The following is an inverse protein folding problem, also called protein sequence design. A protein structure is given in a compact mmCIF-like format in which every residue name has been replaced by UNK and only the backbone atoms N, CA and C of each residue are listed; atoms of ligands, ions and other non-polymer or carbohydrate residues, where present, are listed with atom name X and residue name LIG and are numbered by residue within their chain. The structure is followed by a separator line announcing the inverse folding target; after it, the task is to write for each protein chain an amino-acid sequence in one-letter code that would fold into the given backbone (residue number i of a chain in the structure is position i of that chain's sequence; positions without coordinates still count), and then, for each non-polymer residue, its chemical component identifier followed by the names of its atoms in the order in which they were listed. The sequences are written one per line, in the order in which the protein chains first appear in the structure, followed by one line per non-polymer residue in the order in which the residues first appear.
data_IF_660535063118
#
_entry.id   IF_660535063118
#
_cell.length_a   1.000
_cell.length_b   1.000
_cell.length_c   1.000
_cell.angle_alpha   90.00
_cell.angle_beta   90.00
_cell.angle_gamma   90.00
#
_symmetry.space_group_name_H-M   'P 1'
#
loop_
_entity.id
_entity.type
_entity.pdbx_description
1 polymer ?
#
# COMPACT_ATOMS: atom_id res chain seq x y z
N UNK A 1 -38.19 21.21 -5.01
CA UNK A 1 -37.81 20.28 -6.42
C UNK A 1 -36.64 19.63 -6.39
N UNK A 2 -37.40 18.66 -7.13
CA UNK A 2 -37.02 17.06 -7.61
C UNK A 2 -35.74 17.28 -8.43
N UNK A 3 -34.82 15.87 -7.60
CA UNK A 3 -33.37 15.30 -8.25
C UNK A 3 -34.19 15.03 -9.46
N UNK A 4 -32.90 15.94 -10.55
CA UNK A 4 -33.03 15.77 -12.20
C UNK A 4 -31.27 15.49 -12.75
N UNK A 5 -30.88 15.60 -11.10
CA UNK A 5 -29.17 15.79 -11.73
C UNK A 5 -28.25 13.83 -11.67
N UNK A 6 -29.14 13.00 -11.33
CA UNK A 6 -28.26 11.57 -11.49
C UNK A 6 -28.05 10.93 -12.76
N UNK A 7 -29.04 11.02 -13.73
CA UNK A 7 -28.29 10.35 -14.94
C UNK A 7 -27.42 11.15 -15.94
N UNK A 8 -27.68 12.64 -15.76
CA UNK A 8 -26.13 13.23 -16.52
C UNK A 8 -24.84 12.83 -15.96
N UNK A 9 -24.66 12.79 -14.28
CA UNK A 9 -23.04 12.57 -13.71
C UNK A 9 -23.05 10.74 -14.14
N UNK A 10 -24.01 10.13 -13.96
CA UNK A 10 -23.27 8.75 -14.54
C UNK A 10 -23.31 8.57 -15.84
N UNK A 11 -23.96 8.78 -16.73
CA UNK A 11 -23.77 8.74 -18.10
C UNK A 11 -22.15 9.54 -18.26
N UNK A 12 -22.04 10.36 -18.10
CA UNK A 12 -20.42 10.99 -17.60
C UNK A 12 -19.32 10.06 -17.20
N UNK A 13 -19.75 9.13 -16.07
CA UNK A 13 -19.01 8.54 -15.16
C UNK A 13 -18.67 7.31 -16.66
N UNK A 14 -19.91 6.96 -17.10
CA UNK A 14 -19.57 5.60 -18.00
C UNK A 14 -18.85 6.20 -19.45
N UNK A 15 -18.96 6.64 -19.66
CA UNK A 15 -18.30 7.45 -20.82
C UNK A 15 -17.11 7.67 -20.84
N UNK A 16 -16.41 7.92 -19.16
CA UNK A 16 -14.79 8.08 -19.05
C UNK A 16 -14.50 6.47 -18.67
N UNK A 17 -15.05 5.87 -18.42
CA UNK A 17 -14.82 4.49 -18.27
C UNK A 17 -14.79 3.92 -19.32
N UNK A 18 -15.58 3.68 -20.38
CA UNK A 18 -15.67 3.26 -22.00
C UNK A 18 -14.28 3.73 -22.76
N UNK A 19 -13.90 5.52 -22.54
CA UNK A 19 -12.78 5.65 -23.21
C UNK A 19 -11.28 5.56 -22.50
N UNK A 20 -11.29 5.13 -20.95
CA UNK A 20 -10.25 4.40 -20.78
C UNK A 20 -9.98 3.25 -20.84
N UNK A 21 -11.09 2.47 -20.75
CA UNK A 21 -11.48 1.54 -21.73
C UNK A 21 -10.17 0.78 -22.91
N UNK A 22 -10.87 1.63 -23.68
CA UNK A 22 -10.30 2.19 -25.09
C UNK A 22 -8.79 2.03 -25.26
N UNK A 23 -8.60 3.16 -23.99
CA UNK A 23 -7.16 3.52 -24.13
C UNK A 23 -6.20 2.28 -23.57
N UNK A 24 -6.70 1.95 -22.54
CA UNK A 24 -6.00 0.57 -21.85
C UNK A 24 -6.04 -0.51 -22.61
N UNK A 25 -6.97 -0.80 -23.40
CA UNK A 25 -7.28 -2.17 -24.45
C UNK A 25 -6.45 -1.75 -25.63
N UNK A 26 -6.39 -0.44 -25.97
CA UNK A 26 -4.88 -0.05 -27.05
C UNK A 26 -3.42 -0.36 -26.85
N UNK A 27 -3.37 -0.23 -25.09
CA UNK A 27 -1.97 0.26 -24.90
C UNK A 27 -2.30 -0.65 -23.16
N UNK A 28 -2.17 -2.25 -23.41
CA UNK A 28 -2.07 -2.30 -22.02
C UNK A 28 -1.12 -1.93 -21.14
N UNK A 29 -1.59 -1.67 -19.85
CA UNK A 29 0.13 -1.17 -19.46
C UNK A 29 -0.61 -1.33 -17.64
N UNK A 30 0.37 -1.91 -17.08
CA UNK A 30 1.76 -1.77 -17.22
C UNK A 30 2.59 -2.67 -18.48
N UNK A 31 3.89 -2.76 -18.70
CA UNK A 31 4.20 -3.48 -19.61
C UNK A 31 4.46 -4.72 -18.73
N UNK A 32 5.00 -6.04 -19.52
CA UNK A 32 5.27 -7.06 -19.38
C UNK A 32 6.83 -6.98 -18.16
N UNK A 33 7.19 -7.36 -17.23
CA UNK A 33 7.95 -7.48 -16.65
C UNK A 33 8.83 -8.37 -16.41
N UNK A 34 10.29 -8.19 -16.29
CA UNK A 34 11.57 -8.63 -16.68
C UNK A 34 11.64 -10.37 -15.99
N UNK A 35 11.09 -9.98 -14.78
CA UNK A 35 10.81 -10.83 -13.36
C UNK A 35 9.29 -10.91 -12.80
N UNK A 36 8.99 -12.16 -12.26
CA UNK A 36 8.34 -12.15 -11.02
C UNK A 36 8.92 -12.84 -9.72
N UNK A 37 8.74 -11.86 -8.50
CA UNK A 37 9.32 -12.70 -7.76
C UNK A 37 8.46 -13.18 -6.57
N UNK A 38 9.06 -14.07 -5.82
CA UNK A 38 8.48 -14.88 -4.69
C UNK A 38 9.26 -15.14 -3.64
N UNK A 39 8.52 -14.58 -2.35
CA UNK A 39 9.12 -15.38 -0.77
C UNK A 39 8.58 -16.62 -0.74
N UNK A 40 9.82 -17.34 0.06
CA UNK A 40 9.34 -18.49 0.52
C UNK A 40 9.02 -18.54 1.63
N UNK A 41 8.99 -18.22 2.73
CA UNK A 41 8.37 -17.37 3.64
C UNK A 41 7.08 -16.52 3.06
N UNK A 42 5.93 -17.15 3.45
CA UNK A 42 4.44 -16.87 2.93
C UNK A 42 4.32 -15.62 3.70
N UNK A 43 4.53 -15.80 5.35
CA UNK A 43 4.18 -14.55 6.18
C UNK A 43 4.75 -13.44 5.62
N UNK A 44 6.12 -13.51 5.03
CA UNK A 44 6.87 -12.09 5.35
C UNK A 44 6.64 -11.11 5.24
N UNK A 45 5.31 -11.07 3.89
CA UNK A 45 5.34 -9.62 3.55
C UNK A 45 3.92 -9.31 4.56
N UNK A 46 2.89 -10.27 4.61
CA UNK A 46 2.09 -9.74 5.57
C UNK A 46 2.43 -9.27 7.46
N UNK A 47 3.46 -9.42 7.92
CA UNK A 47 4.64 -9.10 8.76
C UNK A 47 5.25 -7.88 8.81
N UNK A 48 5.80 -7.63 7.52
CA UNK A 48 6.49 -6.19 7.38
C UNK A 48 5.38 -5.55 7.05
N UNK A 49 4.28 -5.59 6.35
CA UNK A 49 3.22 -4.77 5.77
C UNK A 49 2.75 -4.49 7.44
N UNK A 50 2.60 -4.90 8.20
CA UNK A 50 1.75 -4.29 9.52
C UNK A 50 2.84 -3.31 9.95
N UNK A 51 4.62 -3.98 10.75
CA UNK A 51 5.34 -2.85 10.67
C UNK A 51 5.30 -1.68 10.01
N UNK A 52 5.35 -2.27 8.77
CA UNK A 52 5.01 -0.72 8.35
C UNK A 52 4.04 0.51 8.09
N UNK A 53 2.87 0.02 8.96
CA UNK A 53 1.41 0.21 9.48
C UNK A 53 1.64 1.00 10.88
N UNK A 54 2.50 0.89 11.38
CA UNK A 54 3.01 1.21 12.90
C UNK A 54 2.62 -0.01 13.96
N UNK A 55 2.29 -1.20 13.28
CA UNK A 55 1.77 -2.56 14.05
C UNK A 55 3.12 -3.32 14.47
N UNK A 56 3.60 -3.00 15.22
CA UNK A 56 5.06 -3.87 15.91
C UNK A 56 4.30 -5.46 16.27
N UNK A 57 3.48 -5.74 16.91
CA UNK A 57 2.11 -7.24 17.21
C UNK A 57 1.99 -8.04 15.18
N UNK A 58 2.40 -7.46 14.51
CA UNK A 58 1.60 -8.22 12.97
C UNK A 58 0.38 -8.92 13.29
N UNK A 59 -0.73 -7.88 13.55
CA UNK A 59 -2.53 -8.08 13.97
C UNK A 59 -2.70 -7.23 12.71
N UNK A 60 -2.83 -5.84 12.53
CA UNK A 60 -3.68 -5.11 12.09
C UNK A 60 -4.14 -5.98 10.83
N UNK A 61 -3.17 -5.64 9.40
CA UNK A 61 -3.66 -6.91 8.15
C UNK A 61 -3.40 -9.05 8.54
N UNK A 62 -4.24 -9.47 8.98
CA UNK A 62 -4.36 -10.65 9.20
C UNK A 62 -3.48 -11.70 8.12
N UNK A 63 -3.57 -12.61 9.03
CA UNK A 63 -2.99 -14.09 8.01
C UNK A 63 -3.11 -14.41 6.76
N UNK A 64 -4.18 -14.10 6.45
CA UNK A 64 -4.89 -14.74 5.44
C UNK A 64 -6.03 -13.57 4.95
N UNK A 65 -5.41 -12.30 4.27
CA UNK A 65 -6.18 -11.09 3.93
C UNK A 65 -6.58 -11.08 2.73
N UNK A 66 -8.14 -11.03 2.78
CA UNK A 66 -8.18 -10.34 1.67
C UNK A 66 -8.25 -9.32 1.02
N UNK A 67 -7.79 -9.29 -0.45
CA UNK A 67 -7.46 -8.30 -0.64
C UNK A 67 -8.07 -7.32 -2.42
N UNK A 68 -7.59 -6.75 -2.27
CA UNK A 68 -8.76 -6.20 -3.70
C UNK A 68 -7.55 -4.86 -4.09
N UNK A 69 -6.99 -5.41 -5.49
CA UNK A 69 -6.44 -5.02 -6.44
C UNK A 69 -7.02 -4.28 -7.36
N UNK A 70 -8.08 -2.68 -7.02
CA UNK A 70 -8.50 -2.21 -7.72
C UNK A 70 -8.05 -1.56 -8.90
N UNK A 71 -7.94 -1.09 -10.41
CA UNK A 71 -7.86 -1.13 -11.34
C UNK A 71 -5.95 -1.83 -11.25
N UNK A 72 -6.36 -3.21 -11.83
CA UNK A 72 -4.63 -4.29 -11.69
C UNK A 72 -3.69 -3.86 -12.80
N UNK A 73 -4.34 -3.49 -13.72
CA UNK A 73 -3.92 -3.43 -15.26
C UNK A 73 -3.57 -4.82 -15.96
N UNK A 74 -2.05 -5.00 -16.59
CA UNK A 74 -1.45 -6.11 -17.11
C UNK A 74 -1.07 -7.23 -15.88
N UNK A 75 -0.55 -6.75 -14.85
CA UNK A 75 -0.09 -7.16 -13.62
C UNK A 75 0.09 -6.96 -12.29
N UNK A 76 -0.33 -6.06 -11.56
CA UNK A 76 -0.53 -5.64 -10.35
C UNK A 76 -1.14 -6.49 -9.44
N UNK A 77 -1.87 -6.92 -10.01
CA UNK A 77 -2.59 -8.31 -8.91
C UNK A 77 -1.80 -9.62 -8.93
N UNK A 78 -1.54 -9.89 -10.43
CA UNK A 78 -0.73 -10.82 -9.73
C UNK A 78 0.48 -10.84 -9.46
N UNK A 79 1.73 -9.76 -9.06
CA UNK A 79 2.46 -9.48 -8.04
C UNK A 79 1.98 -9.49 -6.61
N UNK A 80 0.77 -8.55 -6.69
CA UNK A 80 -0.19 -8.98 -5.05
C UNK A 80 -0.03 -10.16 -4.84
N UNK A 81 -0.88 -10.99 -5.68
CA UNK A 81 -1.06 -12.31 -5.36
C UNK A 81 0.67 -13.58 -5.05
N UNK A 82 1.41 -13.19 -5.53
CA UNK A 82 2.99 -13.27 -5.43
C UNK A 82 3.16 -13.04 -4.07
N UNK A 83 3.23 -11.92 -3.86
CA UNK A 83 3.54 -11.28 -2.46
C UNK A 83 2.98 -11.63 -1.23
N UNK A 84 1.67 -12.07 -1.32
CA UNK A 84 0.54 -12.26 -0.30
C UNK A 84 0.37 -14.42 -0.51
N UNK A 85 1.29 -15.11 -0.65
CA UNK A 85 0.61 -16.35 -1.14
C UNK A 85 -0.60 -16.80 -0.02
N UNK A 86 -0.99 -16.52 0.93
CA UNK A 86 -2.23 -16.91 1.90
C UNK A 86 -2.88 -15.95 1.83
N UNK A 87 -3.19 -15.03 0.67
CA UNK A 87 -4.35 -14.27 0.79
C UNK A 87 -5.52 -14.30 -0.95
N UNK A 88 -6.50 -14.11 -0.37
CA UNK A 88 -7.63 -14.40 -1.25
C UNK A 88 -7.22 -12.73 -2.14
N UNK A 89 -7.12 -12.84 -3.41
CA UNK A 89 -6.47 -11.66 -4.21
C UNK A 89 -7.93 -11.61 -5.28
N UNK A 90 -8.41 -9.97 -5.29
CA UNK A 90 -9.00 -9.97 -6.63
C UNK A 90 -8.42 -8.92 -7.26
N UNK A 91 -8.47 -9.56 -8.22
CA UNK A 91 -7.87 -8.01 -9.26
C UNK A 91 -9.05 -7.62 -10.20
N UNK A 92 -9.25 -6.31 -10.21
CA UNK A 92 -10.06 -5.42 -11.21
C UNK A 92 -9.93 -4.83 -12.00
N UNK A 93 -9.91 -4.58 -13.29
CA UNK A 93 -9.76 -3.50 -14.03
C UNK A 93 -11.24 -3.65 -15.43
N UNK A 94 -10.89 -2.10 -15.95
CA UNK A 94 -12.10 -2.16 -17.32
C UNK A 94 -11.05 -2.45 -18.92
N UNK A 95 -9.97 -2.82 -18.60
CA UNK A 95 -9.32 -3.28 -19.85
C UNK A 95 -9.85 -5.11 -19.81
N UNK A 96 -9.99 -5.62 -20.91
CA UNK A 96 -10.26 -7.05 -21.32
C UNK A 96 -8.74 -7.08 -21.82
N UNK A 97 -8.09 -6.75 -22.28
CA UNK A 97 -6.92 -7.03 -22.84
C UNK A 97 -5.50 -6.70 -21.75
N UNK A 98 -5.72 -5.96 -20.56
CA UNK A 98 -4.92 -5.97 -19.52
C UNK A 98 -5.32 -7.19 -18.56
N UNK A 99 -6.12 -7.66 -18.50
CA UNK A 99 -6.65 -8.79 -17.77
C UNK A 99 -6.34 -9.97 -18.50
N UNK A 100 -6.32 -10.00 -19.77
CA UNK A 100 -6.05 -11.50 -20.53
C UNK A 100 -4.38 -11.64 -20.61
N UNK A 101 -3.56 -10.61 -20.73
CA UNK A 101 -2.49 -10.69 -20.08
C UNK A 101 -2.08 -11.21 -18.58
N UNK A 102 -2.73 -10.86 -17.86
CA UNK A 102 -2.86 -10.76 -16.30
C UNK A 102 -2.51 -12.50 -16.44
N UNK A 103 -3.90 -12.61 -16.87
CA UNK A 103 -4.43 -14.34 -16.82
C UNK A 103 -3.52 -15.15 -17.45
N UNK A 104 -3.36 -14.81 -18.47
CA UNK A 104 -1.97 -15.42 -19.28
C UNK A 104 -0.84 -16.00 -18.15
N UNK A 105 -0.45 -14.69 -17.81
CA UNK A 105 0.80 -15.20 -16.77
C UNK A 105 0.60 -15.57 -15.88
N UNK A 106 -0.48 -15.49 -14.67
CA UNK A 106 -0.73 -15.95 -13.59
C UNK A 106 -0.90 -17.53 -13.69
N UNK A 107 -1.16 -18.10 -15.23
CA UNK A 107 -2.05 -19.42 -15.91
C UNK A 107 -0.15 -19.89 -15.44
N UNK A 108 0.66 -19.05 -16.10
CA UNK A 108 2.02 -20.10 -16.65
C UNK A 108 3.10 -19.74 -15.07
N UNK A 109 2.94 -18.86 -14.33
CA UNK A 109 2.97 -19.15 -13.07
C UNK A 109 2.70 -20.08 -12.16
N UNK A 110 1.39 -20.45 -12.17
CA UNK A 110 0.79 -21.38 -11.49
C UNK A 110 0.02 -20.66 -10.18
N UNK A 111 -0.57 -19.50 -10.01
CA UNK A 111 -0.81 -18.63 -9.59
C UNK A 111 -2.39 -18.92 -9.18
N UNK A 112 -2.99 -19.47 -8.10
CA UNK A 112 -3.87 -19.93 -7.47
C UNK A 112 -5.07 -19.41 -6.70
N UNK A 113 -4.00 -18.31 -6.12
CA UNK A 113 -4.84 -17.18 -5.33
C UNK A 113 -5.57 -15.88 -5.85
N UNK A 114 -5.54 -16.03 -7.06
CA UNK A 114 -5.84 -14.55 -7.83
C UNK A 114 -7.10 -14.69 -8.74
N UNK A 115 -8.68 -13.60 -8.20
CA UNK A 115 -9.45 -13.83 -9.07
C UNK A 115 -9.12 -12.76 -9.93
N UNK A 116 -9.54 -12.76 -11.27
CA UNK A 116 -10.01 -11.42 -12.10
C UNK A 116 -11.02 -11.40 -12.39
N UNK A 117 -11.19 -9.98 -12.89
CA UNK A 117 -12.97 -9.24 -13.11
C UNK A 117 -12.66 -8.21 -13.95
N UNK A 118 -13.38 -8.42 -14.87
CA UNK A 118 -14.08 -6.92 -15.56
C UNK A 118 -14.51 -6.42 -15.28
N UNK A 119 -14.72 -5.41 -14.25
CA UNK A 119 -15.47 -4.70 -13.47
C UNK A 119 -14.89 -2.84 -13.11
N UNK A 120 -16.00 -1.77 -13.22
CA UNK A 120 -15.61 -0.49 -13.17
C UNK A 120 -15.80 -0.41 -11.51
N UNK A 121 -14.77 -0.02 -11.16
CA UNK A 121 -14.99 0.76 -9.48
C UNK A 121 -16.29 1.48 -9.28
N UNK A 122 -16.56 2.01 -10.24
CA UNK A 122 -18.08 2.85 -10.21
C UNK A 122 -19.06 2.27 -9.87
N UNK A 123 -19.15 0.95 -10.68
CA UNK A 123 -20.46 0.27 -11.00
C UNK A 123 -20.18 -1.33 -9.84
N UNK A 124 -19.16 -1.01 -8.89
CA UNK A 124 -19.41 -2.25 -7.92
C UNK A 124 -20.20 -1.79 -6.69
N UNK A 125 -20.53 -3.11 -6.02
CA UNK A 125 -21.62 -2.97 -4.77
C UNK A 125 -20.79 -3.87 -3.26
N UNK A 126 -19.58 -3.54 -3.53
CA UNK A 126 -18.48 -4.27 -2.51
C UNK A 126 -18.83 -3.96 -0.82
N UNK A 127 -19.25 -4.11 -0.10
CA UNK A 127 -19.27 -3.56 1.09
C UNK A 127 -18.41 -4.47 2.34
N UNK A 128 -17.74 -3.54 2.98
CA UNK A 128 -16.75 -4.40 3.89
C UNK A 128 -15.87 -5.48 4.45
N UNK A 129 -15.91 -5.98 2.96
CA UNK A 129 -15.56 -7.15 2.24
C UNK A 129 -13.67 -6.85 2.28
N UNK A 130 -12.83 -6.51 1.88
CA UNK A 130 -11.55 -6.53 2.41
C UNK A 130 -10.81 -6.15 3.06
N UNK A 131 -9.86 -6.86 3.56
CA UNK A 131 -8.75 -6.44 4.77
C UNK A 131 -7.19 -5.06 3.87
N UNK A 132 -7.16 -5.65 3.04
CA UNK A 132 -6.32 -4.36 2.31
C UNK A 132 -6.94 -4.01 0.82
N UNK A 133 -6.84 -3.10 0.58
CA UNK A 133 -7.75 -2.68 -0.97
C UNK A 133 -5.94 -1.56 -1.33
N UNK A 134 -5.46 -2.10 -2.33
CA UNK A 134 -4.61 -1.39 -3.34
C UNK A 134 -4.69 -0.40 -4.52
N UNK A 135 -5.29 0.73 -4.75
CA UNK A 135 -5.10 1.56 -6.36
C UNK A 135 -4.52 2.54 -6.34
N UNK A 136 -3.63 1.98 -7.11
CA UNK A 136 -2.85 3.21 -7.58
C UNK A 136 -2.55 3.48 -8.51
N UNK A 137 -2.56 4.93 -9.30
CA UNK A 137 -2.39 5.01 -10.50
C UNK A 137 -3.78 4.95 -11.31
N UNK A 138 -4.92 4.92 -10.20
CA UNK A 138 -6.34 4.64 -10.98
C UNK A 138 -7.36 5.95 -10.60
N UNK A 139 -7.50 6.45 -9.25
CA UNK A 139 -8.32 7.26 -9.04
C UNK A 139 -8.29 8.43 -9.54
N UNK A 140 -6.88 8.71 -10.10
CA UNK A 140 -6.80 10.39 -11.30
C UNK A 140 -7.77 10.12 -12.06
N UNK A 141 -7.68 8.57 -12.87
CA UNK A 141 -8.50 8.82 -14.27
C UNK A 141 -9.78 8.91 -14.52
N UNK A 142 -10.44 8.69 -13.39
CA UNK A 142 -12.12 8.86 -13.05
C UNK A 142 -12.75 9.90 -13.45
N UNK A 143 -13.56 10.16 -13.57
CA UNK A 143 -14.87 11.21 -14.00
C UNK A 143 -15.17 12.25 -12.63
N UNK A 144 -15.27 11.26 -11.92
CA UNK A 144 -15.84 11.93 -10.25
C UNK A 144 -14.83 10.67 -9.66
N UNK A 145 -13.73 11.19 -9.23
CA UNK A 145 -12.54 10.76 -8.17
C UNK A 145 -13.35 11.05 -6.81
N UNK A 146 -13.86 11.38 -6.55
CA UNK A 146 -14.20 11.53 -4.73
C UNK A 146 -15.76 10.33 -4.65
N UNK A 147 -16.70 10.17 -6.00
CA UNK A 147 -17.50 9.20 -5.42
C UNK A 147 -17.08 7.87 -6.15
N UNK A 148 -15.85 7.76 -7.17
CA UNK A 148 -14.75 6.36 -6.77
C UNK A 148 -14.20 5.95 -5.46
N UNK A 149 -13.71 6.67 -4.47
CA UNK A 149 -13.08 6.97 -3.45
C UNK A 149 -14.04 6.07 -2.80
N UNK A 150 -15.18 6.83 -2.70
CA UNK A 150 -15.92 6.36 -2.00
C UNK A 150 -16.64 4.33 -2.19
N UNK A 151 -16.29 4.01 -2.73
CA UNK A 151 -16.52 2.69 -3.64
C UNK A 151 -15.47 2.31 -2.73
N UNK A 152 -14.21 2.39 -2.83
CA UNK A 152 -13.11 1.89 -2.27
C UNK A 152 -13.13 2.06 -1.08
N UNK A 153 -14.00 2.70 -0.20
CA UNK A 153 -14.05 3.49 1.40
C UNK A 153 -15.71 2.36 1.93
N UNK A 154 -16.04 1.89 0.67
CA UNK A 154 -17.27 1.03 1.43
C UNK A 154 -16.78 -0.32 1.50
N UNK A 155 -16.22 -0.05 0.60
CA UNK A 155 -15.27 -2.13 -0.08
C UNK A 155 -14.69 -2.37 1.29
N UNK A 156 -13.76 -1.16 2.26
CA UNK A 156 -13.11 -1.67 2.85
C UNK A 156 -13.57 -1.95 4.31
N UNK A 157 -13.31 -3.34 4.99
CA UNK A 157 -13.62 -3.27 6.76
C UNK A 157 -13.21 -2.57 7.37
N UNK A 158 -13.95 -2.42 8.51
CA UNK A 158 -13.37 -1.46 9.16
C UNK A 158 -12.32 -0.94 9.64
N UNK A 159 -11.51 -2.74 10.21
CA UNK A 159 -10.09 -2.34 10.75
C UNK A 159 -9.11 -2.60 8.98
N UNK A 160 -9.49 -2.96 8.15
CA UNK A 160 -8.48 -2.61 6.94
C UNK A 160 -7.96 -1.32 6.42
N UNK A 161 -6.94 -1.46 5.64
CA UNK A 161 -6.08 -0.53 5.08
C UNK A 161 -6.63 -0.51 3.44
N UNK A 162 -6.66 0.60 2.86
CA UNK A 162 -6.40 1.08 1.61
C UNK A 162 -4.71 2.00 1.48
N UNK A 163 -4.17 1.10 0.49
CA UNK A 163 -3.27 2.07 -0.17
C UNK A 163 -3.53 2.73 -1.09
N UNK A 164 -3.33 3.95 -1.32
CA UNK A 164 -3.31 4.98 -2.43
C UNK A 164 -2.64 5.87 -3.11
N UNK A 165 -2.16 5.53 -4.55
CA UNK A 165 -1.57 6.27 -5.11
C UNK A 165 -1.89 7.36 -5.97
N UNK A 166 -2.05 8.84 -5.92
CA UNK A 166 -2.32 9.60 -7.25
C UNK A 166 -1.35 10.57 -7.43
N UNK A 167 -1.45 11.22 -8.52
CA UNK A 167 -0.53 11.93 -9.46
C UNK A 167 -0.34 13.29 -8.32
N UNK A 168 1.22 14.21 -7.99
CA UNK A 168 1.37 15.15 -7.72
C UNK A 168 1.05 16.04 -8.74
N UNK A 169 0.27 17.10 -8.31
CA UNK A 169 0.00 18.43 -9.17
C UNK A 169 1.34 19.02 -9.86
N UNK A 170 2.26 19.48 -9.00
CA UNK A 170 3.61 20.05 -9.37
C UNK A 170 4.20 19.25 -10.04
N UNK A 171 4.07 17.54 -10.55
CA UNK A 171 5.10 17.27 -10.67
C UNK A 171 4.35 16.74 -12.10
N UNK A 172 2.83 17.10 -12.40
CA UNK A 172 2.79 16.56 -13.82
C UNK A 172 1.90 18.43 -14.75
N UNK A 173 2.62 19.39 -13.87
CA UNK A 173 1.89 20.69 -14.65
C UNK A 173 2.61 20.41 -15.85
N UNK A 174 4.11 20.25 -16.78
CA UNK A 174 4.46 19.98 -17.69
C UNK A 174 3.86 18.74 -18.56
N UNK A 175 3.66 17.62 -17.82
CA UNK A 175 2.68 16.77 -18.57
C UNK A 175 1.47 16.94 -19.30
N UNK A 176 0.88 17.60 -17.97
CA UNK A 176 -0.44 17.98 -18.25
C UNK A 176 -0.42 19.52 -19.55
N UNK A 177 0.10 20.20 -19.32
CA UNK A 177 0.45 20.83 -20.32
C UNK A 177 0.65 20.56 -21.98
N UNK A 178 1.99 19.53 -22.20
CA UNK A 178 2.12 18.56 -23.28
C UNK A 178 1.08 17.52 -23.96
N UNK A 179 -0.03 16.86 -22.92
CA UNK A 179 -0.98 16.45 -23.29
C UNK A 179 -1.67 17.67 -23.99
N UNK A 180 -2.26 18.77 -23.28
CA UNK A 180 -3.23 19.94 -23.79
C UNK A 180 -2.56 20.17 -25.25
N UNK A 181 -1.23 20.45 -25.57
CA UNK A 181 -0.48 20.86 -26.99
C UNK A 181 -0.90 19.92 -27.72
N UNK A 182 -0.86 18.69 -27.14
CA UNK A 182 -1.11 17.55 -28.45
C UNK A 182 -2.55 17.25 -29.27
N UNK A 183 -3.37 17.88 -27.71
CA UNK A 183 -5.21 17.50 -28.52
C UNK A 183 -5.41 18.64 -29.49
N UNK A 184 -4.62 19.82 -28.97
CA UNK A 184 -4.51 21.28 -29.58
C UNK A 184 -4.49 21.28 -31.21
N UNK A 185 -3.05 20.28 -31.52
CA UNK A 185 -2.26 20.19 -32.94
C UNK A 185 -3.38 18.78 -33.23
N UNK A 186 -3.74 18.22 -32.89
CA UNK A 186 -5.16 16.70 -33.20
C UNK A 186 -5.93 17.18 -33.71
N UNK A 187 -6.65 18.80 -33.26
CA UNK A 187 -7.82 19.18 -33.90
C UNK A 187 -8.87 18.95 -33.13
N UNK A 188 -8.80 18.56 -31.64
CA UNK A 188 -9.58 17.96 -31.09
C UNK A 188 -10.88 18.44 -30.43
N UNK A 189 -11.70 18.87 -31.64
CA UNK A 189 -13.32 19.12 -31.32
C UNK A 189 -13.98 17.99 -31.61
N UNK A 190 -13.53 16.37 -31.27
CA UNK A 190 -14.30 15.34 -31.55
C UNK A 190 -13.41 14.35 -30.52
N UNK A 191 -13.86 12.76 -31.03
CA UNK A 191 -13.52 11.90 -30.09
C UNK A 191 -12.15 11.56 -30.50
N UNK A 192 -11.13 11.44 -29.08
CA UNK A 192 -9.61 11.45 -29.28
C UNK A 192 -9.43 10.03 -30.43
N UNK A 193 -8.38 9.92 -31.23
CA UNK A 193 -7.55 9.25 -31.70
C UNK A 193 -5.88 9.20 -31.44
N UNK A 194 -6.30 7.92 -30.47
CA UNK A 194 -5.23 7.66 -29.74
C UNK A 194 -3.64 7.16 -30.76
N UNK A 195 -4.02 6.65 -32.13
CA UNK A 195 -3.18 6.68 -32.29
C UNK A 195 -2.26 7.82 -33.40
N UNK A 196 -3.46 8.54 -33.40
CA UNK A 196 -2.73 10.16 -34.18
C UNK A 196 -2.01 10.36 -33.06
N UNK A 197 -2.37 10.66 -32.21
CA UNK A 197 -1.97 11.51 -30.89
C UNK A 197 -0.70 10.95 -30.35
N UNK A 198 -0.49 10.15 -30.26
CA UNK A 198 0.85 9.29 -29.84
C UNK A 198 2.22 9.45 -31.16
N UNK A 199 1.29 9.65 -32.02
CA UNK A 199 2.50 10.22 -33.23
C UNK A 199 3.25 11.35 -33.65
N UNK A 200 1.94 12.33 -33.20
CA UNK A 200 2.26 13.63 -32.74
C UNK A 200 2.88 14.03 -31.46
N UNK A 201 2.93 13.23 -30.08
CA UNK A 201 3.79 13.54 -29.54
C UNK A 201 4.97 12.72 -29.50
N UNK A 202 5.35 12.04 -30.05
CA UNK A 202 7.27 11.36 -30.68
C UNK A 202 7.64 12.37 -31.03
N UNK A 203 6.93 12.93 -32.23
CA UNK A 203 7.20 13.99 -33.09
C UNK A 203 7.81 15.45 -32.30
N UNK A 204 6.58 15.80 -31.15
CA UNK A 204 6.69 16.89 -30.78
C UNK A 204 8.27 16.85 -29.70
N UNK A 205 8.05 15.72 -28.99
CA UNK A 205 9.43 15.26 -28.09
C UNK A 205 10.50 15.28 -29.27
N UNK A 206 10.93 14.85 -30.16
CA UNK A 206 11.98 14.45 -31.10
C UNK A 206 12.78 15.64 -31.15
N UNK A 207 11.52 16.51 -31.68
CA UNK A 207 11.81 17.84 -32.21
C UNK A 207 12.23 19.06 -31.54
N UNK A 208 11.27 18.78 -30.69
CA UNK A 208 11.74 20.14 -29.41
C UNK A 208 12.65 20.16 -28.02
N UNK A 209 13.58 19.11 -28.20
CA UNK A 209 14.11 18.65 -26.99
C UNK A 209 13.47 19.36 -25.85
N UNK A 210 12.57 19.60 -25.18
CA UNK A 210 12.11 19.52 -24.59
C UNK A 210 12.76 19.52 -22.87
N UNK A 211 13.31 20.37 -22.30
CA UNK A 211 14.15 20.49 -20.69
C UNK A 211 13.12 20.39 -19.58
N UNK A 212 11.86 20.61 -19.83
CA UNK A 212 11.74 20.87 -19.11
C UNK A 212 10.46 19.23 -18.68
N UNK A 213 10.78 18.17 -19.20
CA UNK A 213 10.44 17.24 -18.63
C UNK A 213 11.79 15.80 -18.39
N UNK A 214 12.27 16.36 -16.85
CA UNK A 214 13.35 15.38 -16.57
C UNK A 214 13.07 13.88 -16.61
N UNK A 215 11.89 13.60 -16.93
CA UNK A 215 11.65 12.08 -17.07
C UNK A 215 11.87 11.62 -18.02
N UNK A 216 12.07 12.30 -19.53
CA UNK A 216 12.05 12.11 -20.72
C UNK A 216 13.83 12.58 -21.11
N UNK A 217 14.10 12.03 -20.89
CA UNK A 217 16.02 12.10 -21.25
C UNK A 217 15.42 11.73 -22.55
N UNK A 218 16.22 12.87 -23.69
CA UNK A 218 15.09 12.65 -24.83
C UNK A 218 16.59 11.52 -25.51
N UNK A 219 17.78 11.25 -24.81
CA UNK A 219 18.15 9.80 -25.72
C UNK A 219 17.97 8.52 -25.87
N UNK A 220 16.71 8.56 -24.55
CA UNK A 220 15.91 7.16 -23.81
C UNK A 220 14.59 7.10 -24.36
N UNK A 221 13.83 7.96 -24.40
CA UNK A 221 12.47 8.21 -25.18
C UNK A 221 12.50 6.71 -26.03
N UNK A 222 13.02 6.47 -27.18
CA UNK A 222 12.32 5.93 -28.55
C UNK A 222 12.86 4.18 -27.81
N UNK A 223 13.60 4.02 -26.39
CA UNK A 223 13.50 2.62 -25.87
C UNK A 223 12.60 2.36 -24.54
N UNK A 224 11.67 3.40 -24.55
CA UNK A 224 10.46 3.59 -23.54
C UNK A 224 9.45 2.55 -24.76
N UNK A 225 8.78 0.81 -23.41
CA UNK A 225 7.41 0.77 -24.33
C UNK A 225 6.57 1.85 -24.32
N UNK A 226 5.62 1.76 -25.52
CA UNK A 226 4.76 2.22 -26.32
C UNK A 226 3.82 2.69 -25.05
N UNK A 227 3.35 2.11 -24.31
CA UNK A 227 1.83 2.03 -23.25
C UNK A 227 2.61 2.77 -22.45
N UNK A 228 4.13 2.95 -21.97
CA UNK A 228 4.68 4.05 -20.58
C UNK A 228 4.24 5.31 -21.70
N UNK A 229 4.87 5.60 -22.84
CA UNK A 229 4.47 6.62 -23.46
C UNK A 229 3.49 7.14 -23.71
N UNK A 230 2.39 6.35 -24.14
CA UNK A 230 1.06 6.81 -24.32
C UNK A 230 0.38 6.98 -22.66
N UNK A 231 0.45 6.30 -21.32
CA UNK A 231 0.10 6.83 -20.52
C UNK A 231 0.81 7.98 -19.91
N UNK A 232 1.94 8.74 -19.94
CA UNK A 232 2.69 9.26 -19.91
C UNK A 232 1.97 11.05 -20.57
N UNK A 233 2.39 10.53 -22.23
CA UNK A 233 2.25 11.70 -22.80
C UNK A 233 0.94 11.99 -23.71
N UNK A 234 -0.65 11.08 -23.65
CA UNK A 234 -1.96 11.29 -24.92
C UNK A 234 -2.75 10.78 -23.58
N UNK A 235 -2.73 9.95 -22.36
CA UNK A 235 -3.53 9.79 -21.64
C UNK A 235 -5.16 10.82 -21.59
N UNK A 236 -5.96 10.48 -22.12
CA UNK A 236 -6.90 11.46 -22.38
C UNK A 236 -7.92 11.99 -21.08
N UNK A 237 -7.32 11.04 -19.17
CA UNK A 237 -8.28 11.23 -18.24
C UNK A 237 -7.48 11.94 -16.95
N UNK A 238 -7.03 12.98 -16.71
CA UNK A 238 -6.13 13.02 -15.44
C UNK A 238 -6.53 14.52 -14.80
N UNK A 239 -6.47 13.85 -13.31
CA UNK A 239 -6.43 14.54 -12.42
C UNK A 239 -5.50 14.83 -11.42
N UNK A 240 -4.52 16.36 -10.73
CA UNK A 240 -3.53 16.03 -10.03
C UNK A 240 -3.98 16.53 -8.60
N UNK A 241 -3.44 16.34 -8.00
CA UNK A 241 -3.67 16.88 -6.38
C UNK A 241 -2.33 17.51 -5.75
N UNK A 242 -2.60 18.36 -5.16
CA UNK A 242 -1.47 18.79 -4.01
C UNK A 242 -2.20 17.94 -2.20
N UNK A 243 -0.83 18.26 -1.55
CA UNK A 243 -1.71 17.25 -0.25
C UNK A 243 -2.48 17.60 0.40
N UNK A 244 -3.36 19.04 0.28
CA UNK A 244 -4.10 19.87 0.60
C UNK A 244 -5.34 18.98 -0.09
N UNK A 245 -5.43 18.75 -1.41
CA UNK A 245 -6.87 18.74 -2.28
C UNK A 245 -6.71 17.19 -1.71
N UNK A 246 -5.78 16.57 -1.20
CA UNK A 246 -6.07 14.79 -1.51
C UNK A 246 -6.43 14.66 -0.12
N UNK A 247 -5.89 15.69 0.95
CA UNK A 247 -7.12 15.54 2.14
C UNK A 247 -7.71 15.63 2.31
N UNK A 248 -7.99 16.80 1.67
CA UNK A 248 -9.75 17.05 1.49
C UNK A 248 -10.74 15.82 0.45
N UNK A 249 -10.45 15.63 -0.36
CA UNK A 249 -10.97 14.22 -1.04
C UNK A 249 -11.32 13.03 -0.37
N UNK A 250 -9.54 12.56 0.59
CA UNK A 250 -10.02 11.84 1.56
C UNK A 250 -11.00 11.59 2.53
N UNK A 251 -10.74 13.04 2.95
CA UNK A 251 -11.84 13.19 4.44
C UNK A 251 -13.24 13.17 4.02
N UNK A 252 -13.79 13.70 2.67
CA UNK A 252 -14.92 13.65 2.11
C UNK A 252 -15.64 12.25 1.83
N UNK A 253 -14.33 11.68 1.73
CA UNK A 253 -14.79 9.67 1.49
C UNK A 253 -14.58 8.80 3.31
N UNK A 254 -14.56 9.86 3.72
CA UNK A 254 -14.83 9.26 5.73
C UNK A 254 -13.65 8.35 5.56
N UNK A 255 -12.51 8.38 5.10
CA UNK A 255 -11.08 7.99 5.02
C UNK A 255 -10.14 9.32 5.58
N UNK A 256 -9.18 8.39 6.54
CA UNK A 256 -7.53 9.50 7.20
C UNK A 256 -6.62 8.42 6.41
N UNK A 257 -5.47 9.88 6.17
CA UNK A 257 -4.06 9.62 5.82
C UNK A 257 -3.25 8.96 6.90
N UNK A 258 -2.58 7.79 6.93
CA UNK A 258 -1.50 7.21 8.18
C UNK A 258 -0.72 7.92 7.87
N UNK A 259 0.29 7.38 7.00
CA UNK A 259 1.50 7.64 6.66
C UNK A 259 1.92 7.15 5.16
N UNK A 260 2.87 8.12 4.36
CA UNK A 260 3.44 7.95 3.05
C UNK A 260 3.71 6.06 3.49
N UNK A 261 3.64 5.73 1.69
CA UNK A 261 3.91 4.46 1.40
C UNK A 261 5.27 4.00 1.27
N UNK A 262 5.84 3.32 1.86
CA UNK A 262 7.64 2.71 1.33
C UNK A 262 7.34 0.96 0.61
N UNK A 263 6.39 1.27 -0.86
CA UNK A 263 6.25 -0.32 -0.92
C UNK A 263 7.21 -0.65 -2.19
N UNK A 264 7.28 -1.76 -2.65
CA UNK A 264 8.23 -2.54 -3.32
C UNK A 264 8.11 -1.56 -5.13
N UNK A 265 7.05 -1.20 -5.28
CA UNK A 265 6.87 -0.74 -6.48
C UNK A 265 7.05 1.58 -6.10
N UNK A 266 7.45 1.67 -5.19
CA UNK A 266 8.47 3.26 -5.10
C UNK A 266 9.27 3.31 -6.15
N UNK A 267 9.60 4.66 -6.20
CA UNK A 267 10.54 4.81 -7.46
C UNK A 267 11.65 4.56 -6.41
N UNK A 268 12.96 4.06 -6.96
CA UNK A 268 14.23 3.77 -6.21
C UNK A 268 14.62 4.75 -6.24
N UNK A 269 14.53 6.06 -6.83
CA UNK A 269 15.38 6.91 -7.27
C UNK A 269 14.31 8.42 -6.37
N UNK A 270 13.37 7.92 -6.05
CA UNK A 270 12.78 9.14 -4.82
C UNK A 270 13.13 8.56 -3.24
N UNK A 271 13.08 9.90 -2.80
CA UNK A 271 13.27 9.29 -1.39
C UNK A 271 11.99 9.18 -0.31
N UNK A 272 11.78 8.12 0.20
CA UNK A 272 10.74 7.95 0.85
C UNK A 272 10.50 8.40 2.05
N UNK A 273 11.33 8.88 2.29
CA UNK A 273 11.91 10.32 3.80
C UNK A 273 10.71 11.33 3.47
N UNK A 274 9.58 11.91 3.60
CA UNK A 274 8.49 13.25 3.50
C UNK A 274 9.10 14.16 4.53
N UNK A 275 10.30 14.23 5.30
CA UNK A 275 10.65 14.58 6.49
C UNK A 275 11.46 15.74 6.02
N UNK A 276 11.49 17.27 6.05
CA UNK A 276 12.98 17.91 5.85
C UNK A 276 13.62 18.35 6.85
N UNK A 277 14.93 18.18 7.02
CA UNK A 277 15.69 19.04 7.25
C UNK A 277 16.33 20.15 7.65
N UNK A 278 16.28 21.07 8.33
CA UNK A 278 16.56 22.73 8.38
C UNK A 278 18.03 22.71 8.90
N UNK A 279 18.98 23.46 8.50
CA UNK A 279 20.32 23.91 9.59
C UNK A 279 20.05 24.64 10.63
N UNK A 280 19.14 25.53 10.52
CA UNK A 280 18.33 26.63 11.20
C UNK A 280 17.48 25.79 12.78
N UNK A 281 18.26 25.36 13.60
CA UNK A 281 17.21 25.06 14.58
C UNK A 281 15.57 25.26 14.89
N UNK A 282 15.12 26.63 15.09
CA UNK A 282 14.30 27.57 15.19
C UNK A 282 13.77 26.94 14.27
N UNK A 283 13.87 26.98 12.33
CA UNK A 283 12.82 26.65 12.14
C UNK A 283 13.08 25.40 11.84
N UNK A 284 13.61 24.33 12.41
CA UNK A 284 13.43 22.91 12.39
C UNK A 284 12.42 22.45 13.86
N UNK A 285 12.47 23.67 14.75
CA UNK A 285 11.55 23.15 15.70
C UNK A 285 10.02 23.46 15.61
N UNK A 286 10.17 24.70 14.38
CA UNK A 286 8.63 24.64 13.95
C UNK A 286 8.31 24.07 13.44
N UNK A 287 9.11 23.25 12.45
CA UNK A 287 8.43 22.37 11.05
C UNK A 287 8.10 21.24 12.01
N UNK A 288 8.93 20.66 13.07
CA UNK A 288 8.75 20.20 13.78
C UNK A 288 7.46 19.76 15.07
N UNK A 289 6.83 20.96 15.68
CA UNK A 289 5.80 21.13 16.25
C UNK A 289 4.41 20.85 15.11
N UNK A 290 4.74 20.89 13.58
CA UNK A 290 3.55 20.81 12.96
C UNK A 290 2.93 19.04 13.00
N UNK A 291 1.56 18.92 12.91
CA UNK A 291 1.18 17.58 12.99
C UNK A 291 1.84 17.25 11.75
N UNK A 292 1.82 16.08 11.37
CA UNK A 292 2.11 15.08 9.99
C UNK A 292 2.00 15.60 9.27
N UNK A 293 0.73 15.92 8.79
CA UNK A 293 0.01 16.53 7.19
C UNK A 293 0.17 17.94 7.22
N UNK A 294 0.39 18.26 8.02
CA UNK A 294 1.01 20.22 7.84
C UNK A 294 2.47 19.87 7.58
N UNK A 295 2.86 18.74 8.19
CA UNK A 295 4.67 18.91 7.63
C UNK A 295 4.48 18.65 5.94
N UNK A 296 3.99 17.20 5.48
CA UNK A 296 3.86 16.94 4.20
C UNK A 296 3.27 18.19 3.25
N UNK A 297 2.45 19.09 3.87
CA UNK A 297 1.95 20.01 2.74
C UNK A 297 3.33 20.72 2.57
N UNK A 298 4.23 21.13 3.30
CA UNK A 298 4.79 22.07 3.58
C UNK A 298 6.06 21.25 2.50
N UNK A 299 6.47 20.16 2.80
CA UNK A 299 7.64 19.05 2.08
C UNK A 299 6.77 19.44 0.34
N UNK A 300 5.62 19.06 0.06
CA UNK A 300 5.03 19.62 -1.04
C UNK A 300 5.39 20.53 -1.88
N UNK A 301 4.55 21.63 -1.09
CA UNK A 301 4.92 23.25 -1.33
C UNK A 301 6.82 23.05 -1.60
N UNK A 302 7.28 22.68 -0.95
CA UNK A 302 8.91 22.98 -1.20
C UNK A 302 10.01 22.79 -1.83
N UNK A 303 9.27 21.10 -2.07
CA UNK A 303 10.26 20.25 -3.30
C UNK A 303 9.75 20.03 -4.55
N UNK A 304 7.79 20.75 -4.74
CA UNK A 304 7.18 20.53 -6.02
C UNK A 304 7.29 19.66 -7.09
N UNK A 305 7.73 19.13 -7.90
CA UNK A 305 8.18 17.70 -8.76
C UNK A 305 9.24 16.78 -7.99
N UNK A 306 9.91 17.32 -7.29
CA UNK A 306 10.73 16.83 -6.34
C UNK A 306 10.15 16.23 -4.82
N UNK A 307 8.95 16.43 -4.39
CA UNK A 307 8.05 15.64 -3.63
C UNK A 307 8.00 14.06 -3.33
N UNK A 308 8.01 13.51 -2.77
CA UNK A 308 8.01 11.62 -2.91
C UNK A 308 7.01 11.56 -3.30
N UNK A 309 6.19 10.81 -3.95
CA UNK A 309 4.50 10.49 -4.74
C UNK A 309 3.67 10.86 -3.55
N UNK A 310 2.84 11.10 -4.16
CA UNK A 310 1.14 10.96 -3.31
C UNK A 310 0.73 9.71 -2.90
N UNK A 311 1.52 8.75 -2.36
CA UNK A 311 1.10 7.32 -2.37
C UNK A 311 1.17 7.48 -0.56
N UNK A 312 0.09 7.28 0.23
CA UNK A 312 -0.41 6.98 1.70
C UNK A 312 -0.91 5.27 1.58
N UNK A 313 -1.11 4.88 2.53
CA UNK A 313 -1.92 4.27 3.24
C UNK A 313 -2.64 5.04 4.24
N UNK A 314 -4.28 4.38 3.96
CA UNK A 314 -5.47 4.63 4.42
C UNK A 314 -6.17 3.94 5.42
N UNK A 315 -6.61 4.73 6.42
CA UNK A 315 -7.70 3.70 7.08
C UNK A 315 -8.91 4.46 7.08
N UNK A 316 -10.28 3.79 7.56
CA UNK A 316 -11.57 4.34 7.09
C UNK A 316 -11.93 5.29 9.37
N UNK A 317 -12.19 6.33 8.62
CA UNK A 317 -12.36 7.41 10.29
C UNK A 317 -13.23 6.68 11.29
N UNK A 318 -14.23 5.81 10.78
CA UNK A 318 -14.92 4.64 12.04
C UNK A 318 -14.13 3.37 12.10
N UNK A 319 -12.88 3.22 11.47
CA UNK A 319 -11.97 2.11 12.22
C UNK A 319 -12.31 1.58 13.45
N UNK A 320 -12.58 2.59 14.19
CA UNK A 320 -12.21 2.29 15.86
C UNK A 320 -10.73 2.33 16.61
N UNK A 321 -9.56 2.73 15.58
CA UNK A 321 -8.28 2.28 15.90
C UNK A 321 -8.05 4.08 15.33
N UNK A 322 -7.01 4.56 16.67
CA UNK A 322 -6.52 6.17 16.49
C UNK A 322 -5.46 6.12 15.67
N UNK A 323 -5.32 6.81 14.75
CA UNK A 323 -4.21 7.28 14.05
C UNK A 323 -3.01 7.60 14.94
N UNK A 324 -1.62 6.91 14.36
CA UNK A 324 -0.73 7.38 15.38
C UNK A 324 -0.02 8.66 14.37
N UNK A 325 0.77 9.46 15.26
CA UNK A 325 1.78 10.21 14.36
C UNK A 325 2.88 9.48 14.14
N UNK A 326 4.16 9.70 13.10
CA UNK A 326 5.05 9.81 12.35
C UNK A 326 6.06 9.59 13.93
N UNK A 327 5.85 10.89 14.95
CA UNK A 327 7.00 10.56 15.64
C UNK A 327 6.17 9.67 17.18
N UNK A 328 5.11 9.18 17.23
CA UNK A 328 4.46 8.36 17.75
C UNK A 328 5.21 6.62 17.33
N UNK A 329 5.40 6.87 16.26
CA UNK A 329 5.47 5.23 15.78
C UNK A 329 7.41 5.31 15.55
N UNK A 330 7.68 6.36 15.67
CA UNK A 330 9.20 6.51 15.79
C UNK A 330 10.08 6.48 17.44
N UNK A 331 8.56 7.02 18.58
CA UNK A 331 8.94 6.24 19.83
C UNK A 331 8.58 5.21 19.70
N UNK A 332 7.83 4.16 19.46
CA UNK A 332 7.61 2.69 19.32
C UNK A 332 8.28 2.08 18.88
N UNK A 333 9.24 2.70 17.91
CA UNK A 333 10.21 1.69 17.04
C UNK A 333 11.13 1.81 18.26
N UNK A 334 11.52 2.89 18.90
CA UNK A 334 12.81 2.89 19.94
C UNK A 334 12.64 1.83 21.06
N UNK A 335 11.18 1.59 21.61
CA UNK A 335 10.69 1.00 22.44
C UNK A 335 10.78 -0.48 22.22
N UNK A 336 10.81 -1.06 20.81
CA UNK A 336 10.82 -2.15 20.14
C UNK A 336 12.51 -2.96 19.91
N UNK A 337 12.21 -4.40 20.29
CA UNK A 337 13.25 -5.14 19.76
C UNK A 337 13.03 -5.73 18.46
N UNK A 338 14.39 -5.58 17.93
CA UNK A 338 14.41 -6.75 16.23
C UNK A 338 15.01 -7.54 16.59
N UNK A 339 15.21 -8.41 15.27
CA UNK A 339 15.71 -9.39 14.92
C UNK A 339 15.45 -9.16 13.36
N UNK A 340 16.89 -9.51 12.66
CA UNK A 340 16.99 -9.80 10.75
C UNK A 340 16.30 -10.59 10.43
N UNK A 341 15.49 -9.62 9.80
CA UNK A 341 14.21 -10.51 8.57
C UNK A 341 15.22 -11.21 7.38
N UNK A 342 14.96 -12.41 7.42
CA UNK A 342 15.61 -13.16 6.38
C UNK A 342 14.94 -14.15 5.87
N UNK A 343 14.84 -14.71 4.63
CA UNK A 343 13.90 -15.43 3.76
C UNK A 343 14.64 -15.74 2.36
N UNK A 344 14.17 -16.50 1.48
CA UNK A 344 14.64 -17.01 0.08
C UNK A 344 13.37 -16.07 -0.63
N UNK A 345 14.36 -16.06 -2.05
CA UNK A 345 13.46 -15.57 -2.90
C UNK A 345 13.77 -16.43 -4.14
N UNK A 346 12.63 -17.01 -4.85
CA UNK A 346 12.92 -17.31 -6.28
C UNK A 346 12.03 -16.28 -7.20
N UNK A 347 12.52 -16.53 -8.29
CA UNK A 347 12.23 -15.44 -9.71
C UNK A 347 11.59 -16.55 -10.84
N UNK A 348 10.75 -16.24 -11.10
CA UNK A 348 10.06 -16.68 -12.81
C UNK A 348 10.51 -15.53 -13.96
N UNK A 349 11.93 -15.64 -14.58
CA UNK A 349 12.43 -15.05 -15.37
C UNK A 349 11.56 -14.87 -16.77
N UNK A 350 11.57 -13.92 -17.63
CA UNK A 350 11.08 -13.63 -18.95
C UNK A 350 11.78 -13.86 -19.95
N UNK A 351 12.10 -15.05 -20.87
CA UNK A 351 12.89 -15.44 -21.83
C UNK A 351 11.77 -15.46 -23.45
N UNK A 352 11.99 -14.43 -24.21
CA UNK A 352 11.24 -14.03 -24.99
C UNK A 352 9.37 -13.85 -24.81
N UNK A 353 8.85 -14.58 -24.97
CA UNK A 353 6.82 -14.63 -24.54
C UNK A 353 6.37 -15.22 -23.43
N UNK A 354 7.50 -15.71 -22.86
CA UNK A 354 6.91 -16.98 -21.83
C UNK A 354 7.70 -16.76 -20.35
N UNK A 355 7.51 -17.16 -19.28
CA UNK A 355 8.23 -17.42 -17.76
C UNK A 355 9.07 -18.83 -17.36
N UNK A 356 10.00 -18.74 -17.12
CA UNK A 356 10.20 -19.59 -16.53
C UNK A 356 10.69 -19.57 -15.42
N UNK A 357 10.84 -20.45 -14.80
CA UNK A 357 10.97 -20.33 -12.77
C UNK A 357 12.90 -20.59 -12.89
N UNK A 358 13.43 -20.11 -12.42
CA UNK A 358 14.67 -19.68 -12.08
C UNK A 358 15.11 -21.20 -11.34
N UNK A 359 16.17 -21.64 -11.85
CA UNK A 359 16.56 -22.91 -11.19
C UNK A 359 17.64 -22.06 -9.58
N UNK A 360 18.00 -20.66 -9.71
CA UNK A 360 18.53 -20.42 -8.42
C UNK A 360 17.80 -19.44 -8.02
N UNK A 361 17.96 -19.79 -6.36
CA UNK A 361 17.29 -19.17 -5.34
C UNK A 361 18.13 -18.16 -4.44
N UNK A 362 17.64 -17.08 -4.23
CA UNK A 362 18.87 -16.09 -3.34
C UNK A 362 18.00 -15.61 -2.28
N UNK A 363 19.15 -15.56 -1.11
CA UNK A 363 18.56 -14.63 -0.24
C UNK A 363 17.78 -13.87 -0.33
N UNK A 364 16.97 -13.24 0.61
CA UNK A 364 16.31 -11.90 0.88
C UNK A 364 16.28 -11.55 2.16
N UNK A 365 16.47 -10.16 2.17
CA UNK A 365 16.73 -9.26 1.05
C UNK A 365 17.82 -9.52 1.09
N UNK A 366 18.23 -8.68 -0.61
CA UNK A 366 19.12 -9.57 -1.39
C UNK A 366 20.65 -8.53 -1.39
N UNK A 367 20.01 -7.39 -1.01
CA UNK A 367 21.53 -6.27 -0.51
C UNK A 367 21.70 -6.31 0.67
N UNK A 368 22.66 -5.62 1.70
CA UNK A 368 22.48 -5.12 2.88
C UNK A 368 22.65 -3.74 3.31
N UNK A 369 21.59 -3.57 4.22
CA UNK A 369 21.22 -1.84 4.61
C UNK A 369 22.99 -1.13 4.10
N UNK A 370 22.55 0.23 4.19
CA UNK A 370 23.92 0.93 3.91
C UNK A 370 24.23 1.84 5.16
N UNK A 371 25.07 2.70 5.09
CA UNK A 371 25.32 3.96 6.59
C UNK A 371 25.27 3.44 7.47
N UNK A 372 24.43 4.22 8.27
CA UNK A 372 24.18 4.26 9.92
C UNK A 372 22.88 3.08 9.77
N UNK A 373 21.96 2.66 9.27
CA UNK A 373 21.22 1.26 8.91
C UNK A 373 22.36 0.11 8.73
N UNK A 374 23.35 0.06 8.20
CA UNK A 374 24.32 -1.21 8.80
C UNK A 374 24.58 -1.36 9.78
N UNK A 375 24.67 -0.46 10.52
CA UNK A 375 25.63 -0.44 12.02
C UNK A 375 24.92 -1.71 12.84
N UNK A 376 23.47 -0.51 12.53
CA UNK A 376 21.63 -1.34 13.41
C UNK A 376 22.01 -2.64 12.56
N UNK A 377 21.66 -3.18 11.74
CA UNK A 377 21.40 -4.12 11.35
C UNK A 377 22.71 -5.25 11.67
N UNK A 378 23.64 -4.69 11.64
CA UNK A 378 25.02 -5.34 12.54
C UNK A 378 25.00 -6.17 13.81
N UNK A 379 24.18 -5.18 14.50
CA UNK A 379 24.38 -5.26 15.90
C UNK A 379 23.35 -5.30 16.58
N UNK A 380 22.09 -5.41 15.65
CA UNK A 380 20.88 -6.02 16.16
C UNK A 380 20.66 -7.93 16.81
N UNK A 381 20.43 -8.11 18.15
CA UNK A 381 20.61 -9.15 18.47
C UNK A 381 19.72 -9.76 18.88
N UNK A 382 18.18 -9.00 19.27
CA UNK A 382 17.04 -9.68 19.44
C UNK A 382 16.73 -9.26 21.21
N UNK A 383 17.78 -9.08 21.76
CA UNK A 383 17.27 -8.64 23.37
C UNK A 383 17.18 -7.13 23.89
N UNK A 384 18.24 -6.34 22.57
CA UNK A 384 17.98 -5.08 23.01
C UNK A 384 17.30 -4.28 22.55
N UNK A 385 16.41 -3.18 23.21
CA UNK A 385 15.55 -2.34 22.62
C UNK A 385 16.14 -1.66 21.14
N UNK A 386 15.68 -0.43 20.09
CA UNK A 386 16.25 -0.08 19.58
C UNK A 386 16.97 1.34 20.03
N UNK A 387 16.57 1.84 21.65
CA UNK A 387 16.91 2.90 22.09
C UNK A 387 18.32 2.45 22.57
N UNK A 388 18.45 1.35 23.06
CA UNK A 388 19.75 1.08 24.00
C UNK A 388 20.62 0.76 22.57
N UNK A 389 20.22 -0.31 21.37
CA UNK A 389 21.22 -0.45 20.43
C UNK A 389 21.85 1.03 19.59
N UNK A 390 21.07 2.24 19.70
CA UNK A 390 21.52 3.18 18.92
C UNK A 390 22.35 4.05 19.91
N UNK A 391 21.67 4.06 21.36
CA UNK A 391 23.03 4.67 22.40
C UNK A 391 24.03 3.92 22.10
N UNK A 392 24.18 2.42 22.25
CA UNK A 392 25.58 1.96 22.13
C UNK A 392 26.34 2.17 20.69
N UNK A 393 25.76 2.51 19.64
CA UNK A 393 26.27 2.58 18.53
C UNK A 393 26.56 4.24 18.59
N UNK A 394 26.20 4.84 19.43
CA UNK A 394 26.41 6.39 19.42
C UNK A 394 25.72 7.00 18.50
N UNK A 395 24.62 6.49 17.79
CA UNK A 395 23.92 7.13 16.59
C UNK A 395 22.73 8.35 17.87
N UNK A 396 22.13 9.14 16.89
CA UNK A 396 21.10 10.28 18.01
C UNK A 396 19.76 9.54 18.02
N UNK A 397 19.05 10.09 19.01
CA UNK A 397 17.44 9.45 19.04
C UNK A 397 16.81 10.53 18.78
N UNK A 398 17.01 11.65 17.55
CA UNK A 398 16.48 13.02 17.21
C UNK A 398 15.07 12.18 16.42
N UNK A 399 13.95 12.97 15.99
CA UNK A 399 13.07 12.40 15.11
C UNK A 399 13.42 11.76 13.55
N UNK A 400 13.88 12.70 12.94
CA UNK A 400 14.54 12.90 12.04
C UNK A 400 15.54 11.50 11.70
N UNK A 401 16.35 11.12 12.62
CA UNK A 401 17.32 10.27 12.61
C UNK A 401 16.42 9.22 12.61
N UNK A 402 15.72 9.11 13.53
CA UNK A 402 15.10 7.40 14.13
C UNK A 402 14.27 6.88 13.17
N UNK A 403 13.38 8.31 12.53
CA UNK A 403 12.30 8.36 11.02
C UNK A 403 12.70 7.48 10.04
N UNK A 404 14.09 8.28 9.82
CA UNK A 404 15.09 8.01 8.26
C UNK A 404 15.62 5.86 8.52
N UNK A 405 16.16 5.56 9.85
CA UNK A 405 16.55 4.75 10.11
C UNK A 405 15.32 3.50 10.21
N UNK A 406 14.28 3.93 10.57
CA UNK A 406 12.66 3.21 10.59
C UNK A 406 12.21 2.87 9.09
N UNK A 407 12.66 3.79 8.09
CA UNK A 407 12.21 3.91 6.85
C UNK A 407 13.12 2.93 6.11
N UNK A 408 14.42 2.80 6.45
CA UNK A 408 15.76 1.84 5.49
C UNK A 408 15.59 0.64 6.17
N UNK A 409 15.09 0.39 7.33
CA UNK A 409 15.40 -0.81 7.80
C UNK A 409 13.83 -1.91 8.16
N UNK A 410 12.72 -1.50 8.30
CA UNK A 410 11.71 -1.92 8.71
C UNK A 410 9.75 -1.95 7.76
N UNK A 411 10.61 -1.20 6.42
CA UNK A 411 9.23 -1.21 5.84
C UNK A 411 9.14 -1.82 4.57
N UNK A 412 8.42 -2.32 3.81
CA UNK A 412 8.17 -3.46 2.65
C UNK A 412 8.93 -2.98 1.48
N UNK A 413 9.51 -1.52 1.24
CA UNK A 413 10.30 -1.15 0.51
C UNK A 413 12.11 -1.53 0.90
N UNK A 414 12.13 -1.53 2.08
CA UNK A 414 13.46 -2.09 2.98
C UNK A 414 13.30 -3.09 4.34
N UNK A 415 12.44 -4.41 4.18
CA UNK A 415 12.59 -5.32 4.82
C UNK A 415 13.92 -6.26 5.27
N UNK A 416 14.79 -4.89 6.15
CA UNK A 416 15.82 -5.92 6.92
C UNK A 416 15.85 -6.08 8.77
N UNK A 417 14.68 -5.98 9.00
CA UNK A 417 14.53 -5.67 10.57
C UNK A 417 13.04 -5.88 10.69
N UNK A 418 12.72 -7.48 11.70
CA UNK A 418 11.36 -7.59 11.95
C UNK A 418 11.21 -7.09 13.19
N UNK A 419 10.43 -6.71 14.00
CA UNK A 419 9.64 -6.49 15.41
C UNK A 419 9.59 -7.90 16.19
N UNK A 420 10.01 -8.43 16.96
CA UNK A 420 10.05 -9.41 18.09
C UNK A 420 8.75 -9.01 18.81
N UNK A 421 7.22 -9.31 18.96
CA UNK A 421 5.83 -9.12 18.83
C UNK A 421 6.62 -9.61 20.71
N UNK A 422 5.69 -8.84 21.16
CA UNK A 422 5.11 -8.88 22.73
C UNK A 422 5.28 -10.06 22.88
N UNK A 423 5.70 -10.92 24.05
CA UNK A 423 4.94 -12.18 24.58
C UNK A 423 3.28 -12.20 24.65
N UNK A 424 2.68 -12.98 24.23
CA UNK A 424 1.17 -12.56 24.49
C UNK A 424 0.84 -12.50 25.86
N UNK A 425 0.37 -11.87 27.17
CA UNK A 425 0.19 -12.39 28.59
C UNK A 425 -0.42 -13.59 28.52
N UNK A 426 0.04 -14.71 29.10
CA UNK A 426 -0.33 -15.31 28.86
C UNK A 426 -2.38 -15.49 29.03
N UNK A 427 -2.78 -15.85 28.55
CA UNK A 427 -4.04 -15.90 28.08
C UNK A 427 -4.64 -16.78 29.63
N UNK A 428 -4.30 -16.44 30.79
CA UNK A 428 -5.43 -17.36 31.86
C UNK A 428 -6.52 -17.60 30.93
N UNK A 429 -7.06 -17.89 30.83
CA UNK A 429 -7.97 -18.42 29.91
C UNK A 429 -9.47 -18.27 31.32
N UNK A 430 -10.53 -18.27 30.68
CA UNK A 430 -11.69 -18.28 31.65
C UNK A 430 -11.36 -19.05 32.41
N UNK A 431 -10.74 -20.48 32.18
CA UNK A 431 -10.23 -21.79 32.79
C UNK A 431 -9.70 -21.50 34.14
N UNK A 432 -9.02 -20.60 34.04
CA UNK A 432 -8.23 -20.75 35.99
C UNK A 432 -8.88 -19.91 36.71
N UNK A 433 -9.73 -18.77 36.33
CA UNK A 433 -10.53 -18.53 37.45
C UNK A 433 -12.08 -19.29 37.55
N UNK A 434 -12.25 -20.13 36.45
CA UNK A 434 -13.47 -20.93 36.95
C UNK A 434 -12.80 -21.76 37.70
N UNK A 435 -11.57 -22.56 37.42
CA UNK A 435 -11.08 -24.13 37.91
C UNK A 435 -10.60 -23.86 39.66
N UNK A 436 -10.32 -22.27 39.94
CA UNK A 436 -10.36 -21.83 41.36
C UNK A 436 -11.79 -21.68 42.11
N UNK A 437 -12.57 -21.14 40.88
CA UNK A 437 -14.03 -20.73 41.73
C UNK A 437 -14.70 -22.24 41.91
N UNK A 438 -14.26 -23.37 41.24
CA UNK A 438 -14.78 -24.71 41.31
C UNK A 438 -14.00 -25.15 42.37
N UNK A 439 -12.86 -25.04 42.91
CA UNK A 439 -11.78 -25.75 43.69
C UNK A 439 -12.47 -25.18 45.12
N UNK A 440 -12.93 -24.03 45.13
CA UNK A 440 -13.30 -23.33 46.45
C UNK A 440 -14.65 -23.90 46.64
N UNK A 441 -15.87 -23.79 45.30
CA UNK A 441 -17.01 -24.32 45.93
C UNK A 441 -17.12 -25.75 46.64
N UNK A 442 -16.52 -26.52 45.75
CA UNK A 442 -16.14 -28.21 46.62
C UNK A 442 -15.62 -27.76 47.83
N UNK A 443 -14.68 -27.45 48.32
CA UNK A 443 -14.64 -27.18 49.96
C UNK A 443 -15.56 -26.78 50.52
N UNK A 444 -15.85 -25.90 49.57
CA UNK A 444 -17.62 -25.46 51.32
C UNK A 444 -18.89 -26.10 51.02
N UNK A 445 -19.03 -27.60 49.72
CA UNK A 445 -19.45 -28.11 49.93
C UNK A 445 -19.45 -29.13 51.05
N UNK A 446 -18.29 -29.49 51.68
CA UNK A 446 -17.87 -30.59 52.44
C UNK A 446 -17.84 -30.11 54.05
N UNK A 447 -18.12 -28.78 54.00
CA UNK A 447 -18.22 -28.55 54.93
C UNK A 447 -19.74 -27.66 55.93
N UNK A 448 -21.11 -28.43 54.56
CA UNK A 448 -22.01 -28.59 55.07
C UNK A 448 -23.16 -29.43 54.95
N UNK A 449 -22.41 -30.34 54.95
CA UNK A 449 -22.89 -31.98 55.42
C UNK A 449 -23.46 -32.19 56.71
N UNK A 450 -24.98 -32.10 56.96
CA UNK A 450 -25.44 -32.69 58.17
C UNK A 450 -25.33 -34.08 58.09
N UNK A 451 -25.34 -34.52 59.61
CA UNK A 451 -25.41 -36.61 59.11
C UNK A 451 -26.89 -36.39 59.11
N UNK A 452 -27.08 -37.48 58.33
CA UNK A 452 -28.31 -38.12 57.86
C UNK A 452 -28.73 -39.44 59.12
N UNK A 453 -29.41 -38.92 59.77
CA UNK A 453 -29.98 -40.13 60.45
C UNK A 453 -30.40 -41.55 59.47
N UNK A 454 -29.53 -42.48 59.81
CA UNK A 454 -30.01 -43.94 59.83
C UNK A 454 -31.43 -44.40 60.24
N UNK A 455 -32.42 -44.56 59.53
CA UNK A 455 -33.13 -45.87 60.26
C UNK A 455 -33.47 -47.09 59.80
N UNK A 456 -33.67 -47.86 61.01
CA UNK A 456 -33.02 -49.36 61.48
C UNK A 456 -34.62 -49.64 60.45
N UNK A 457 -35.08 -50.76 60.26
CA UNK A 457 -35.97 -51.71 60.10
C UNK A 457 -36.41 -52.31 61.04
N UNK A 458 -37.75 -52.12 61.95
CA UNK A 458 -38.22 -52.87 62.79
C UNK A 458 -38.69 -54.07 62.88
N UNK A 459 -38.23 -54.99 63.30
CA UNK A 459 -38.43 -56.44 63.27
C UNK A 459 -39.74 -56.23 64.02
N UNK A 460 -40.46 -57.55 64.02
CA UNK A 460 -41.69 -58.48 65.11
C UNK A 460 -43.02 -57.83 64.77
N UNK A 461 -44.45 -58.05 64.43
CA UNK A 461 -44.37 -59.72 64.67
C UNK A 461 -46.14 -60.05 63.70
#
# INVERSE_FOLDING_TARGET
MNYSGNETGHAAVAAVDELNARFYGRFPFPWRPAKFDTLLDADFQTVILNQNLGDWQHRLIPERPRIWVAGCGTNQALIIALTFPKASVVGSDLSQESLALCAATARELGVANLDLRRESINEVSYAQQFDYIICTGVIHHNADPGATLNKLSAALRPAGILELMVYNRYERLPTTAFQQAVRILAGAEGASDFDAEIVRARKIIGDLRLTNFERLNQDSVDEYPECLLADLLIQPVENSYTMESLEQLVTAAGLELLHPSCDLFDNPWAQADWNLSFSDPDLQQAYHALPDLRRWQVTNHLLFARTPQLWFYLQRRDSGRRRKSEQEICAEFLAQKFVRAETAQRSHIRSGEFYHLSAKQVAYPVTAPKGAARAIYDAVDGQRNMQELLTALGQPTTFDHVNRIRLELTTTAHPYLRAVPAAKPEEHGPDAAAQLRRKQTNWEKFKRAQPQAVTLPQQGD
#
